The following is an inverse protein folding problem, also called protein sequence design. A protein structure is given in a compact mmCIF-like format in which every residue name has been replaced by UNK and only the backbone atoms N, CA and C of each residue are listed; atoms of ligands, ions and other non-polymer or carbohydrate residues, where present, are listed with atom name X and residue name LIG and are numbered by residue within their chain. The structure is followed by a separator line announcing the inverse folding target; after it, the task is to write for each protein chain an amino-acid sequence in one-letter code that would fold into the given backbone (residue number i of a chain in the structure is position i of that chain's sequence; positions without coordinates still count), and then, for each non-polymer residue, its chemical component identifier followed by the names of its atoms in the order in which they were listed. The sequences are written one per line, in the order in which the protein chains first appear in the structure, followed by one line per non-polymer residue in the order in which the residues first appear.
data_IF_005845445286
#
_entry.id   IF_005845445286
#
_cell.length_a   1.000
_cell.length_b   1.000
_cell.length_c   1.000
_cell.angle_alpha   90.00
_cell.angle_beta   90.00
_cell.angle_gamma   90.00
#
_symmetry.space_group_name_H-M   'P 1'
#
loop_
_entity.id
_entity.type
_entity.pdbx_description
1 polymer ?
#
# COMPACT_ATOMS: atom_id res chain seq x y z
N UNK A 1 -0.55 40.32 -12.76
CA UNK A 1 -2.40 39.88 -13.11
C UNK A 1 -2.15 39.54 -14.29
N UNK A 2 -3.49 39.19 -14.50
CA UNK A 2 -3.70 37.93 -15.56
C UNK A 2 -3.12 36.57 -15.82
N UNK A 3 -3.49 35.36 -15.62
CA UNK A 3 -4.45 35.03 -16.72
C UNK A 3 -4.08 34.43 -18.07
N UNK A 4 -3.50 33.52 -17.91
CA UNK A 4 -3.71 32.82 -19.42
C UNK A 4 -3.24 31.39 -19.61
N UNK A 5 -4.12 30.72 -19.08
CA UNK A 5 -4.03 28.81 -19.51
C UNK A 5 -4.87 28.21 -18.94
N UNK A 6 -6.35 28.56 -18.78
CA UNK A 6 -6.56 27.61 -18.33
C UNK A 6 -7.18 26.25 -19.59
N UNK A 7 -6.35 25.74 -19.53
CA UNK A 7 -6.06 24.33 -19.95
C UNK A 7 -5.18 23.53 -19.77
N UNK A 8 -4.98 22.64 -18.90
CA UNK A 8 -4.18 21.67 -18.76
C UNK A 8 -3.99 21.67 -16.43
N UNK A 9 -5.37 22.32 -16.44
CA UNK A 9 -5.45 21.53 -14.55
C UNK A 9 -6.33 20.72 -14.11
N UNK A 10 -6.95 20.04 -15.41
CA UNK A 10 -7.87 19.02 -15.25
C UNK A 10 -7.34 17.73 -15.49
N UNK A 11 -6.38 17.72 -16.57
CA UNK A 11 -5.36 16.98 -17.08
C UNK A 11 -4.40 16.25 -15.87
N UNK A 12 -4.24 17.54 -15.52
CA UNK A 12 -2.96 16.61 -14.08
C UNK A 12 -3.79 16.08 -12.70
N UNK A 13 -4.99 16.45 -12.82
CA UNK A 13 -5.84 15.66 -11.30
C UNK A 13 -6.29 14.61 -11.99
N UNK A 14 -6.84 13.87 -13.20
CA UNK A 14 -7.02 13.03 -13.78
C UNK A 14 -6.08 11.81 -13.24
N UNK A 15 -4.41 11.85 -13.48
CA UNK A 15 -3.39 11.68 -13.25
C UNK A 15 -3.41 11.27 -11.45
N UNK A 16 -3.85 12.19 -10.66
CA UNK A 16 -4.41 12.01 -9.31
C UNK A 16 -5.51 11.68 -8.68
N UNK A 17 -6.43 11.13 -9.65
CA UNK A 17 -7.55 9.84 -8.69
C UNK A 17 -6.50 9.03 -8.61
N UNK A 18 -5.92 9.16 -7.27
CA UNK A 18 -5.55 8.71 -5.72
C UNK A 18 -6.89 7.77 -5.98
N UNK A 19 -7.75 7.04 -6.70
CA UNK A 19 -8.57 6.05 -6.31
C UNK A 19 -8.15 5.87 -4.96
N UNK A 20 -8.49 5.56 -3.65
CA UNK A 20 -7.91 5.17 -2.55
C UNK A 20 -8.29 3.39 -2.87
N UNK A 21 -7.40 2.64 -2.32
CA UNK A 21 -8.25 1.34 -2.91
C UNK A 21 -8.75 1.04 -1.50
N UNK A 22 -9.77 1.49 -1.57
CA UNK A 22 -11.12 1.11 -0.39
C UNK A 22 -11.54 -0.52 -0.71
N UNK A 23 -11.80 -1.35 -1.66
CA UNK A 23 -11.98 -2.14 -1.79
C UNK A 23 -10.72 -3.57 -0.48
N UNK A 24 -11.38 -3.27 0.44
CA UNK A 24 -10.34 -4.24 1.59
C UNK A 24 -10.66 -5.59 1.09
N UNK A 25 -10.84 -6.30 0.21
CA UNK A 25 -10.66 -7.46 -0.60
C UNK A 25 -10.00 -7.13 -1.64
N UNK A 26 -9.44 -6.59 -2.54
CA UNK A 26 -8.45 -5.98 -3.65
C UNK A 26 -7.00 -5.95 -2.76
N UNK A 27 -7.55 -5.11 -1.50
CA UNK A 27 -6.19 -4.83 -0.53
C UNK A 27 -5.79 -6.15 -0.09
N UNK A 28 -6.56 -7.05 0.64
CA UNK A 28 -6.35 -8.51 1.42
C UNK A 28 -5.62 -9.55 0.10
N UNK A 29 -5.92 -9.56 -1.10
CA UNK A 29 -5.11 -10.16 -2.52
C UNK A 29 -3.55 -9.69 -2.31
N UNK A 30 -3.86 -8.60 -2.77
CA UNK A 30 -2.25 -8.30 -2.75
C UNK A 30 -1.22 -8.29 -1.38
N UNK A 31 -1.59 -8.18 -0.14
CA UNK A 31 -0.82 -8.63 1.28
C UNK A 31 -0.86 -9.94 0.78
N UNK A 32 -1.59 -10.55 0.92
CA UNK A 32 -1.30 -12.31 1.16
C UNK A 32 -0.31 -12.57 -0.17
N UNK A 33 -0.14 -12.09 -1.51
CA UNK A 33 0.69 -12.07 -2.74
C UNK A 33 2.35 -12.05 -1.91
N UNK A 34 2.23 -10.31 -0.89
CA UNK A 34 3.18 -9.73 -0.55
C UNK A 34 3.50 -10.57 0.30
N UNK A 35 3.08 -11.03 1.11
CA UNK A 35 3.70 -12.11 2.55
C UNK A 35 4.00 -13.90 1.97
N UNK A 36 3.28 -13.79 0.60
CA UNK A 36 3.43 -15.24 -0.22
C UNK A 36 4.98 -14.72 -0.41
N UNK A 37 5.10 -13.92 -1.48
CA UNK A 37 6.65 -13.68 -2.22
C UNK A 37 7.85 -13.28 -1.14
N UNK A 38 7.25 -12.55 0.28
CA UNK A 38 8.58 -12.25 1.01
C UNK A 38 8.34 -12.93 2.46
N UNK A 39 8.24 -14.53 2.73
CA UNK A 39 8.33 -15.29 3.52
C UNK A 39 9.38 -14.55 4.38
N UNK A 40 10.44 -14.77 4.04
CA UNK A 40 11.76 -13.99 5.42
C UNK A 40 11.54 -12.57 5.90
N UNK A 41 10.54 -11.90 5.47
CA UNK A 41 10.70 -10.65 5.97
C UNK A 41 9.16 -10.94 7.32
N UNK A 42 8.30 -11.77 6.95
CA UNK A 42 7.48 -12.91 7.62
C UNK A 42 8.11 -13.37 8.91
N UNK A 43 8.67 -13.91 8.62
CA UNK A 43 9.64 -14.51 9.42
C UNK A 43 10.28 -13.90 10.57
N UNK A 44 11.34 -12.58 9.80
CA UNK A 44 11.49 -11.57 10.39
C UNK A 44 10.77 -10.85 11.87
N UNK A 45 9.95 -10.73 11.12
CA UNK A 45 8.36 -10.09 11.89
C UNK A 45 8.27 -10.98 13.08
N UNK A 46 8.10 -12.30 13.22
CA UNK A 46 7.72 -13.20 13.74
C UNK A 46 8.89 -13.25 15.12
N UNK A 47 9.93 -12.99 14.42
CA UNK A 47 11.32 -13.24 15.66
C UNK A 47 11.63 -11.50 16.47
N UNK A 48 10.30 -10.68 15.80
CA UNK A 48 10.34 -9.54 16.76
C UNK A 48 11.07 -8.32 15.93
N UNK A 49 11.54 -8.48 14.49
CA UNK A 49 11.98 -7.62 13.84
C UNK A 49 11.04 -6.76 13.15
N UNK A 50 10.69 -5.85 14.00
CA UNK A 50 9.82 -4.61 13.79
C UNK A 50 9.93 -3.96 12.20
N UNK A 51 11.12 -3.66 12.35
CA UNK A 51 11.44 -2.99 10.50
C UNK A 51 11.15 -3.68 9.33
N UNK A 52 11.02 -5.35 9.30
CA UNK A 52 10.35 -6.49 8.41
C UNK A 52 8.68 -6.16 8.39
N UNK A 53 8.22 -5.75 9.09
CA UNK A 53 7.06 -5.40 8.67
C UNK A 53 6.74 -3.77 7.93
N UNK A 54 7.89 -2.73 8.31
CA UNK A 54 7.62 -1.96 7.49
C UNK A 54 8.40 -2.04 6.43
N UNK A 55 9.22 -3.12 5.85
CA UNK A 55 9.30 -3.25 4.53
C UNK A 55 8.19 -4.06 4.04
N UNK A 56 7.02 -4.76 4.23
CA UNK A 56 6.06 -5.16 3.81
C UNK A 56 4.93 -4.40 3.70
N UNK A 57 4.61 -2.93 4.31
CA UNK A 57 4.10 -2.07 4.35
C UNK A 57 4.70 -1.88 2.73
N UNK A 58 6.25 -1.45 2.74
CA UNK A 58 6.52 -0.64 1.58
C UNK A 58 6.31 -1.55 0.04
N UNK A 59 6.12 -2.72 0.23
CA UNK A 59 6.09 -3.76 -0.85
C UNK A 59 4.17 -3.64 -1.00
N UNK A 60 3.73 -3.80 -0.31
CA UNK A 60 2.35 -3.36 -0.89
C UNK A 60 1.62 -2.25 -2.04
N UNK A 61 2.36 -0.88 -0.58
CA UNK A 61 1.86 0.27 -1.36
C UNK A 61 2.85 0.40 -2.81
N UNK A 62 4.18 -0.35 -2.84
CA UNK A 62 4.42 -0.55 -4.26
C UNK A 62 3.61 -0.83 -5.23
N UNK A 63 3.10 -2.38 -5.07
CA UNK A 63 2.22 -3.11 -5.83
C UNK A 63 1.05 -2.20 -6.48
N UNK A 64 0.57 -1.43 -5.07
CA UNK A 64 -0.51 -0.86 -5.33
C UNK A 64 -0.11 0.40 -5.81
N UNK A 65 1.03 1.12 -6.10
CA UNK A 65 1.13 2.21 -7.05
C UNK A 65 0.98 3.58 -6.03
N UNK A 66 0.92 3.46 -4.64
CA UNK A 66 0.80 4.19 -3.34
C UNK A 66 -0.55 3.94 -3.64
N UNK A 67 -2.04 3.77 -4.12
CA UNK A 67 -3.35 4.39 -4.00
C UNK A 67 -3.81 2.87 -2.76
N UNK A 68 -3.04 2.38 -1.85
CA UNK A 68 -3.23 1.59 -0.53
C UNK A 68 -3.01 3.02 0.39
N UNK A 69 -3.94 2.70 1.57
CA UNK A 69 -3.21 3.47 2.69
C UNK A 69 -2.20 3.13 3.96
N UNK A 70 -1.22 3.32 3.88
CA UNK A 70 -0.39 2.82 4.82
C UNK A 70 -1.03 2.58 6.22
N UNK A 71 -2.21 2.79 6.46
CA UNK A 71 -2.57 2.99 7.81
C UNK A 71 -3.39 1.27 7.71
N UNK A 72 -4.09 1.04 6.74
CA UNK A 72 -4.97 -0.17 6.46
C UNK A 72 -4.18 -1.44 6.10
N UNK A 73 -2.83 -0.98 5.07
CA UNK A 73 -1.47 -1.77 4.99
C UNK A 73 -1.33 -2.32 6.20
N UNK A 74 -1.26 -1.20 7.41
CA UNK A 74 -0.37 -1.81 7.91
C UNK A 74 -1.15 -2.68 9.51
N UNK A 75 -2.24 -2.74 9.02
CA UNK A 75 -3.86 -3.57 10.07
C UNK A 75 -3.53 -4.80 9.61
N UNK A 76 -3.55 -4.63 8.24
CA UNK A 76 -3.96 -5.92 7.02
C UNK A 76 -2.59 -6.91 7.17
N UNK A 77 -1.56 -6.14 7.48
CA UNK A 77 -0.58 -6.95 7.60
C UNK A 77 -0.21 -7.52 8.71
N UNK A 78 -0.38 -6.86 10.04
CA UNK A 78 -0.47 -6.97 10.63
C UNK A 78 -1.36 -8.45 11.36
N UNK A 79 -2.46 -8.46 11.31
CA UNK A 79 -3.46 -8.87 11.33
C UNK A 79 -3.34 -10.34 10.83
N UNK A 80 -2.78 -10.32 9.24
CA UNK A 80 -2.08 -11.47 8.96
C UNK A 80 -1.11 -12.70 9.64
N UNK A 81 -0.12 -11.63 9.73
CA UNK A 81 1.40 -11.94 9.93
C UNK A 81 1.20 -12.33 11.67
N UNK A 82 0.45 -11.57 12.34
CA UNK A 82 0.14 -11.90 13.49
C UNK A 82 -0.76 -13.02 13.78
N UNK A 83 -1.54 -12.96 13.02
CA UNK A 83 -2.36 -14.33 13.43
C UNK A 83 -1.84 -15.80 12.94
N UNK A 84 -0.91 -15.57 12.46
CA UNK A 84 -0.15 -16.76 11.75
C UNK A 84 0.96 -17.41 13.25
#
# INVERSE_FOLDING_TARGET
EMFKTGRNAEKIIEEKKLVQITDELKLTTIVEEVVKENQGAVDDFKKGKKEALSFLVGQVMKKTKGKASPQVVNKLLKERVGSL
#
